data_IF_746361573692
#
_entry.id   IF_746361573692
#
_cell.length_a   1.000
_cell.length_b   1.000
_cell.length_c   1.000
_cell.angle_alpha   90.00
_cell.angle_beta   90.00
_cell.angle_gamma   90.00
#
_symmetry.space_group_name_H-M   'P 1'
#
loop_
_entity.id
_entity.type
_entity.pdbx_description
1 polymer ?
#
# COMPACT_ATOMS: atom_id res chain seq x y z
N UNK A 1 -19.62 37.84 55.58
CA UNK A 1 -19.43 36.19 56.60
C UNK A 1 -20.21 35.51 55.43
N UNK A 2 -20.05 34.69 54.30
CA UNK A 2 -20.57 33.63 53.96
C UNK A 2 -19.00 32.88 53.20
N UNK A 3 -19.33 31.74 54.19
CA UNK A 3 -18.92 30.23 53.43
C UNK A 3 -18.15 30.24 52.21
N UNK A 4 -16.42 29.71 52.32
CA UNK A 4 -16.87 27.96 52.23
C UNK A 4 -16.48 27.42 51.48
N UNK A 5 -15.45 26.88 50.58
CA UNK A 5 -14.91 26.35 49.42
C UNK A 5 -15.40 24.60 49.13
N UNK A 6 -15.55 24.30 48.05
CA UNK A 6 -15.49 23.05 47.60
C UNK A 6 -15.40 23.24 46.10
N UNK A 7 -13.77 23.35 45.60
CA UNK A 7 -13.11 22.13 45.02
C UNK A 7 -14.27 21.03 44.69
N UNK A 8 -14.24 20.74 43.69
CA UNK A 8 -14.53 19.73 42.66
C UNK A 8 -14.03 19.38 41.66
N UNK A 9 -12.34 19.06 41.98
CA UNK A 9 -11.57 18.69 40.48
C UNK A 9 -12.09 17.45 40.40
N UNK A 10 -12.89 17.63 39.39
CA UNK A 10 -13.12 16.14 38.06
C UNK A 10 -12.21 15.55 37.65
N UNK A 11 -11.30 14.85 38.39
CA UNK A 11 -10.71 14.08 37.60
C UNK A 11 -11.09 12.53 37.07
N UNK A 12 -10.71 12.34 35.81
CA UNK A 12 -11.16 10.79 35.62
C UNK A 12 -12.51 11.10 34.54
N UNK A 13 -12.48 10.47 33.66
CA UNK A 13 -11.36 9.10 32.45
C UNK A 13 -11.75 9.83 31.36
N UNK A 14 -10.25 10.01 30.94
CA UNK A 14 -9.95 9.76 29.42
C UNK A 14 -10.47 8.45 29.01
N UNK A 15 -11.31 8.42 28.09
CA UNK A 15 -11.77 6.83 27.25
C UNK A 15 -10.40 6.50 26.72
N UNK A 16 -9.88 5.30 27.05
CA UNK A 16 -8.44 4.69 26.73
C UNK A 16 -9.36 3.91 25.74
N UNK A 17 -9.34 5.31 24.13
CA UNK A 17 -9.95 4.29 22.89
C UNK A 17 -8.58 3.57 22.47
N UNK A 18 -9.29 2.07 22.89
CA UNK A 18 -8.44 1.19 22.70
C UNK A 18 -8.61 1.14 20.89
N UNK A 19 -8.15 1.50 20.02
CA UNK A 19 -8.51 1.38 18.41
C UNK A 19 -7.69 0.06 18.61
N UNK A 20 -8.86 -1.23 18.71
CA UNK A 20 -8.83 -2.33 17.58
C UNK A 20 -8.37 -1.75 16.66
N UNK A 21 -7.69 -2.28 15.72
CA UNK A 21 -6.98 -2.33 14.55
C UNK A 21 -8.27 -2.99 13.50
N UNK A 22 -9.54 -3.13 12.98
CA UNK A 22 -9.88 -3.88 12.33
C UNK A 22 -9.33 -5.21 11.68
N UNK A 23 -9.80 -6.20 11.94
CA UNK A 23 -9.40 -7.61 11.38
C UNK A 23 -9.37 -7.01 9.64
N UNK A 24 -8.30 -6.72 9.14
CA UNK A 24 -8.01 -6.26 7.77
C UNK A 24 -8.59 -6.75 7.05
N UNK A 25 -9.67 -6.03 6.06
CA UNK A 25 -10.37 -6.55 5.68
C UNK A 25 -9.50 -6.27 4.09
N UNK A 26 -8.77 -7.39 3.55
CA UNK A 26 -7.74 -7.35 2.65
C UNK A 26 -8.64 -7.42 1.09
N UNK A 27 -8.07 -6.36 0.45
CA UNK A 27 -8.70 -6.28 -0.91
C UNK A 27 -7.78 -6.64 -2.08
N UNK A 28 -8.39 -6.43 -3.54
CA UNK A 28 -7.48 -6.66 -4.27
C UNK A 28 -6.60 -5.58 -4.84
N UNK A 29 -5.39 -5.79 -4.85
CA UNK A 29 -4.28 -4.66 -5.04
C UNK A 29 -4.71 -4.07 -6.61
N UNK A 30 -4.84 -3.24 -6.75
CA UNK A 30 -4.74 -2.52 -8.27
C UNK A 30 -3.18 -2.00 -8.64
N UNK A 31 -3.18 -1.99 -9.96
CA UNK A 31 -2.31 -1.55 -10.55
C UNK A 31 -1.56 -0.13 -10.27
N UNK A 32 -2.30 1.01 -10.26
CA UNK A 32 -2.00 2.13 -9.38
C UNK A 32 -2.08 2.15 -7.79
N UNK A 33 -2.66 1.34 -6.96
CA UNK A 33 -1.82 0.90 -5.36
C UNK A 33 -0.75 0.47 -5.36
N UNK A 34 -0.14 -0.39 -6.34
CA UNK A 34 1.07 -0.78 -6.42
C UNK A 34 2.01 0.59 -6.72
N UNK A 35 1.59 0.70 -8.07
CA UNK A 35 2.37 2.43 -8.27
C UNK A 35 2.57 3.30 -6.72
N UNK A 36 1.77 3.51 -6.08
CA UNK A 36 1.75 4.37 -4.67
C UNK A 36 2.35 4.26 -3.38
N UNK A 37 2.86 2.75 -3.87
CA UNK A 37 3.80 2.36 -2.58
C UNK A 37 5.19 2.95 -2.68
N UNK A 38 6.00 3.52 -1.24
CA UNK A 38 7.05 4.21 -1.15
C UNK A 38 8.43 3.24 -2.09
N UNK A 39 8.45 1.95 -1.95
CA UNK A 39 9.19 0.71 -2.48
C UNK A 39 9.12 0.71 -4.01
N UNK A 40 7.68 1.12 -4.64
CA UNK A 40 7.91 1.28 -5.96
C UNK A 40 9.02 1.53 -6.75
N UNK A 41 9.52 2.29 -6.55
CA UNK A 41 10.88 2.63 -7.54
C UNK A 41 11.67 1.08 -7.45
N UNK A 42 11.86 1.09 -6.29
CA UNK A 42 13.10 -0.48 -6.16
C UNK A 42 12.48 -1.49 -6.54
N UNK A 43 11.57 -1.74 -6.87
CA UNK A 43 10.38 -2.82 -7.13
C UNK A 43 10.69 -2.91 -8.81
N UNK A 44 11.04 -1.49 -9.36
CA UNK A 44 10.93 -1.55 -10.81
C UNK A 44 12.46 -1.76 -11.27
N UNK A 45 13.08 -1.22 -10.36
CA UNK A 45 14.46 -1.53 -10.42
C UNK A 45 15.42 -2.81 -10.71
N UNK A 46 14.70 -3.56 -9.46
CA UNK A 46 14.87 -4.83 -9.64
C UNK A 46 14.67 -5.70 -10.60
N UNK A 47 13.40 -5.61 -11.05
CA UNK A 47 12.75 -6.04 -12.07
C UNK A 47 13.66 -5.94 -13.07
N UNK A 48 13.53 -4.36 -13.38
CA UNK A 48 14.77 -4.13 -14.63
C UNK A 48 16.00 -4.79 -14.53
N UNK A 49 16.22 -4.59 -13.35
CA UNK A 49 17.81 -5.05 -13.32
C UNK A 49 17.97 -6.88 -13.67
N UNK A 50 17.35 -7.55 -13.36
CA UNK A 50 17.02 -8.60 -13.67
C UNK A 50 17.29 -9.38 -14.74
N UNK A 51 16.76 -8.40 -15.74
CA UNK A 51 16.54 -9.01 -17.02
C UNK A 51 17.12 -7.71 -18.07
N UNK A 52 17.60 -6.74 -17.43
CA UNK A 52 18.07 -5.76 -18.51
C UNK A 52 17.53 -4.83 -19.54
N UNK A 53 15.75 -4.71 -19.19
CA UNK A 53 15.02 -4.41 -19.85
C UNK A 53 13.60 -3.96 -19.08
N UNK A 54 12.86 -2.82 -19.29
CA UNK A 54 11.87 -2.46 -18.65
C UNK A 54 10.67 -3.32 -19.20
N UNK A 55 9.51 -3.41 -18.71
CA UNK A 55 8.10 -4.57 -18.67
C UNK A 55 7.72 -3.35 -19.56
N UNK A 56 6.84 -3.79 -20.32
CA UNK A 56 5.68 -2.95 -21.73
C UNK A 56 4.24 -2.85 -20.57
N UNK A 57 4.14 -4.10 -19.34
CA UNK A 57 3.24 -3.94 -18.61
C UNK A 57 2.80 -4.59 -17.53
N UNK A 58 2.18 -4.23 -16.66
CA UNK A 58 2.41 -4.06 -15.48
C UNK A 58 0.69 -5.29 -14.65
N UNK A 59 0.85 -6.43 -14.47
CA UNK A 59 -0.46 -6.95 -14.51
C UNK A 59 -0.42 -7.42 -12.70
N UNK A 60 -2.29 -6.70 -11.87
CA UNK A 60 -2.16 -7.51 -10.76
C UNK A 60 -3.07 -8.30 -10.69
N UNK A 61 -3.05 -9.45 -10.07
CA UNK A 61 -4.70 -10.07 -9.73
C UNK A 61 -5.08 -10.60 -11.63
N UNK A 62 -4.17 -11.28 -11.98
CA UNK A 62 -4.19 -11.67 -13.66
C UNK A 62 -4.99 -13.09 -13.50
N UNK A 63 -6.18 -12.91 -14.60
CA UNK A 63 -7.36 -13.95 -14.71
C UNK A 63 -6.73 -15.55 -14.98
N UNK A 64 -5.62 -14.98 -15.52
CA UNK A 64 -4.81 -16.42 -16.23
C UNK A 64 -3.89 -17.47 -14.88
N UNK A 65 -3.73 -17.00 -13.85
CA UNK A 65 -3.35 -17.37 -12.58
C UNK A 65 -3.39 -16.73 -11.02
N UNK A 66 -5.00 -17.22 -10.83
CA UNK A 66 -6.19 -17.04 -9.44
C UNK A 66 -5.39 -17.50 -8.61
N UNK A 67 -4.44 -18.32 -8.92
CA UNK A 67 -3.40 -19.14 -7.42
C UNK A 67 -2.67 -18.09 -6.83
N UNK A 68 -2.34 -17.21 -7.48
CA UNK A 68 -0.98 -16.03 -7.82
C UNK A 68 -1.87 -14.76 -7.64
N UNK A 69 -2.89 -14.07 -6.44
CA UNK A 69 -3.03 -12.78 -6.34
C UNK A 69 -2.53 -12.13 -5.97
N UNK A 70 -1.86 -10.92 -6.21
CA UNK A 70 -2.00 -9.47 -5.15
C UNK A 70 -2.91 -8.90 -4.52
N UNK A 71 -2.75 -8.51 -3.41
CA UNK A 71 -3.66 -7.80 -2.36
C UNK A 71 -3.17 -6.66 -1.49
N UNK A 72 -3.76 -6.07 -1.03
CA UNK A 72 -3.62 -4.96 0.11
C UNK A 72 -4.35 -5.10 1.24
N UNK A 73 -3.65 -5.49 2.03
CA UNK A 73 -3.99 -5.67 3.21
C UNK A 73 -3.70 -4.82 4.49
N UNK A 74 -4.93 -4.11 5.13
CA UNK A 74 -4.31 -2.67 6.27
C UNK A 74 -3.81 -2.06 6.11
N UNK A 75 -3.46 -1.78 4.26
CA UNK A 75 -2.76 -0.71 3.65
C UNK A 75 -0.91 -1.31 3.34
N UNK A 76 -0.73 -2.29 3.61
CA UNK A 76 0.05 -3.19 3.13
C UNK A 76 -0.13 -4.34 2.38
N UNK A 77 0.55 -3.52 0.82
CA UNK A 77 0.72 -4.59 -0.35
C UNK A 77 1.70 -6.14 -0.40
N UNK A 78 0.73 -6.88 -1.35
CA UNK A 78 1.64 -8.34 -0.68
C UNK A 78 1.25 -8.70 -1.69
N UNK A 79 1.96 -10.70 -2.52
CA UNK A 79 1.64 -11.18 -3.22
C UNK A 79 2.23 -11.13 -4.46
N UNK A 80 1.69 -11.16 -5.75
CA UNK A 80 2.29 -11.55 -6.90
C UNK A 80 2.12 -10.73 -8.20
N UNK A 81 3.00 -9.94 -8.34
CA UNK A 81 2.73 -9.45 -9.94
C UNK A 81 3.29 -9.78 -10.56
N UNK A 82 2.85 -9.87 -11.92
CA UNK A 82 3.38 -9.76 -13.58
C UNK A 82 3.74 -8.96 -14.09
N UNK A 83 4.66 -9.09 -14.93
CA UNK A 83 5.31 -8.40 -15.80
C UNK A 83 5.52 -9.06 -17.22
N UNK A 84 4.95 -8.37 -18.19
CA UNK A 84 4.82 -8.35 -19.55
C UNK A 84 5.96 -8.10 -20.19
N UNK A 85 6.60 -8.28 -21.61
CA UNK A 85 7.61 -7.71 -22.26
C UNK A 85 7.06 -7.91 -23.69
N UNK A 86 7.55 -7.00 -24.50
CA UNK A 86 7.52 -7.22 -26.17
C UNK A 86 8.16 -7.80 -26.87
N UNK A 87 9.24 -8.18 -26.24
CA UNK A 87 10.03 -9.41 -26.37
C UNK A 87 10.42 -10.45 -25.68
N UNK A 88 10.65 -11.90 -25.53
CA UNK A 88 10.82 -12.84 -24.99
C UNK A 88 12.60 -12.42 -24.17
N UNK A 89 12.15 -12.61 -22.93
CA UNK A 89 13.31 -12.45 -21.85
C UNK A 89 13.46 -13.64 -21.26
N UNK A 90 14.78 -14.06 -21.57
CA UNK A 90 15.03 -15.72 -21.05
C UNK A 90 14.21 -16.91 -21.33
N UNK A 91 13.34 -17.15 -23.17
CA UNK A 91 12.28 -17.83 -23.11
C UNK A 91 10.88 -16.94 -22.93
N UNK A 92 10.65 -16.57 -21.97
CA UNK A 92 9.34 -16.30 -21.69
C UNK A 92 8.76 -14.43 -22.00
N UNK A 93 7.43 -14.10 -22.12
CA UNK A 93 7.18 -12.98 -22.54
C UNK A 93 6.55 -11.94 -21.20
N UNK A 94 6.32 -13.35 -20.23
CA UNK A 94 5.72 -12.75 -19.06
C UNK A 94 6.69 -13.19 -17.64
N UNK A 95 7.11 -12.69 -16.54
CA UNK A 95 7.32 -13.33 -15.44
C UNK A 95 6.41 -12.49 -14.39
N UNK A 96 6.57 -13.37 -12.90
CA UNK A 96 5.90 -12.44 -11.93
C UNK A 96 6.98 -13.00 -11.06
N UNK A 97 7.07 -11.71 -10.09
CA UNK A 97 7.81 -11.54 -8.71
C UNK A 97 6.71 -11.58 -7.48
N UNK A 98 7.13 -11.33 -6.26
CA UNK A 98 6.66 -11.69 -5.35
C UNK A 98 6.99 -10.33 -4.76
N UNK A 99 5.87 -9.19 -4.49
CA UNK A 99 6.34 -7.91 -3.76
C UNK A 99 7.15 -8.35 -2.73
N UNK A 100 6.75 -9.09 -1.42
CA UNK A 100 8.03 -9.19 -0.52
C UNK A 100 8.69 -9.90 -0.63
N UNK A 101 9.23 -10.33 -1.35
CA UNK A 101 10.58 -11.00 -1.57
C UNK A 101 11.79 -9.87 -2.20
N UNK A 102 11.00 -8.87 -3.19
CA UNK A 102 11.64 -7.85 -3.67
C UNK A 102 11.34 -6.79 -2.39
N UNK A 103 10.88 -6.45 -1.88
CA UNK A 103 10.16 -5.47 -0.69
C UNK A 103 10.53 -5.71 0.24
N UNK A 104 10.89 -6.39 1.01
CA UNK A 104 10.98 -7.53 2.33
C UNK A 104 10.54 -5.97 3.60
N UNK A 105 10.98 -5.19 3.42
CA UNK A 105 10.54 -4.18 4.58
C UNK A 105 9.10 -3.66 4.51
N UNK A 106 8.53 -3.69 4.98
CA UNK A 106 6.84 -3.15 5.50
C UNK A 106 6.73 -1.55 4.97
N UNK A 107 7.42 -0.67 5.66
CA UNK A 107 6.98 0.43 5.10
C UNK A 107 7.12 0.42 3.91
N UNK A 108 8.17 0.18 3.06
CA UNK A 108 8.31 -0.08 1.78
C UNK A 108 7.03 -0.73 0.62
N UNK A 109 5.78 -1.44 1.38
CA UNK A 109 4.93 -2.07 0.79
C UNK A 109 3.58 -1.03 1.60
N UNK A 110 4.31 -0.18 2.53
CA UNK A 110 2.99 0.55 3.23
C UNK A 110 2.51 1.65 2.54
N UNK A 111 1.01 1.72 1.94
CA UNK A 111 0.95 3.06 1.48
C UNK A 111 0.30 3.84 2.13
N UNK A 112 1.11 5.07 2.79
CA UNK A 112 0.78 5.96 3.78
C UNK A 112 -0.15 6.50 4.09
N UNK A 113 -1.00 6.40 4.86
CA UNK A 113 -2.14 7.44 5.53
C UNK A 113 -1.63 8.39 4.74
N UNK A 114 -2.57 9.22 3.88
CA UNK A 114 -2.57 10.03 3.05
C UNK A 114 -2.97 11.41 4.26
N UNK A 115 -3.52 11.05 4.99
CA UNK A 115 -3.82 11.95 6.27
C UNK A 115 -2.89 12.30 6.86
N UNK A 116 -1.51 11.46 7.38
CA UNK A 116 -0.61 11.49 8.23
C UNK A 116 1.02 12.31 7.05
N UNK A 117 0.62 12.02 5.88
CA UNK A 117 2.06 12.64 5.11
C UNK A 117 1.74 13.78 4.58
N UNK A 118 2.67 14.92 5.10
CA UNK A 118 1.96 16.37 3.97
C UNK A 118 2.42 15.98 2.17
N UNK A 119 1.54 15.68 1.98
CA UNK A 119 2.26 15.60 0.23
C UNK A 119 1.60 16.61 -0.23
N UNK A 120 2.93 17.04 -1.51
CA UNK A 120 2.87 17.88 -1.97
C UNK A 120 1.59 18.02 -2.95
N UNK A 121 1.22 19.43 -3.13
CA UNK A 121 -0.50 19.79 -3.81
C UNK A 121 -0.46 18.93 -5.17
N UNK A 122 0.48 18.04 -5.91
CA UNK A 122 -0.02 18.01 -7.06
C UNK A 122 -0.36 16.71 -7.16
N UNK A 123 -0.51 15.69 -5.92
CA UNK A 123 -1.60 14.59 -5.94
C UNK A 123 -2.38 14.57 -5.30
N UNK A 124 -2.98 15.80 -4.66
CA UNK A 124 -4.32 15.69 -4.40
C UNK A 124 -5.55 15.59 -4.96
N UNK A 125 -5.05 16.69 -6.18
CA UNK A 125 -6.48 16.52 -7.31
C UNK A 125 -7.16 14.64 -7.62
N UNK A 126 -6.25 13.94 -7.53
CA UNK A 126 -6.51 12.74 -7.46
C UNK A 126 -7.70 11.74 -6.62
N UNK A 127 -6.92 12.17 -5.59
CA UNK A 127 -7.87 11.61 -4.74
C UNK A 127 -9.27 12.28 -3.94
N UNK A 128 -9.50 13.50 -4.69
CA UNK A 128 -10.96 13.97 -4.69
C UNK A 128 -12.13 14.00 -5.53
N UNK A 129 -11.33 12.75 -6.55
CA UNK A 129 -12.52 12.72 -7.87
C UNK A 129 -12.76 11.23 -7.26
N UNK A 130 -12.44 10.14 -6.47
CA UNK A 130 -13.12 9.38 -6.44
C UNK A 130 -14.52 9.71 -5.38
N UNK A 131 -14.82 10.42 -4.80
CA UNK A 131 -16.07 10.57 -3.45
C UNK A 131 -16.87 11.09 -4.72
N UNK A 132 -17.29 11.67 -6.01
CA UNK A 132 -18.24 11.98 -6.56
C UNK A 132 -18.73 11.09 -7.37
#
# INVERSE_FOLDING_TARGET
>A
MTFWALFWVLFLVLPNVLVLAAPGSCSFLSEDQLQSVPGWAALQTAVEGTYGTSPYKIVTNDRQFPTKPASMCAGVAKGWVWFEYHARVQGHYKWSFKIEEILPDIVDRRVPDVTRVSYPAKLRRAADLSDL
#
